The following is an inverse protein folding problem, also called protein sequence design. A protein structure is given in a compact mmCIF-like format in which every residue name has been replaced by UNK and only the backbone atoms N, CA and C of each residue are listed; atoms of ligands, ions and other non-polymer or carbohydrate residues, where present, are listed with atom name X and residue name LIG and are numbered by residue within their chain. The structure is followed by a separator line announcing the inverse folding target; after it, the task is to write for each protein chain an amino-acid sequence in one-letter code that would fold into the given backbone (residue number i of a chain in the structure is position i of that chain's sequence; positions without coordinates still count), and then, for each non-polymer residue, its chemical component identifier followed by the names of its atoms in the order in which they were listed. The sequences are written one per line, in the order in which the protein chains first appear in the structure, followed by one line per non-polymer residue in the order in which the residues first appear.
data_IF_538865911347
#
_entry.id   IF_538865911347
#
_cell.length_a   1.000
_cell.length_b   1.000
_cell.length_c   1.000
_cell.angle_alpha   90.00
_cell.angle_beta   90.00
_cell.angle_gamma   90.00
#
_symmetry.space_group_name_H-M   'P 1'
#
loop_
_entity.id
_entity.type
_entity.pdbx_description
1 polymer ?
#
# COMPACT_ATOMS: atom_id res chain seq x y z
N UNK A 1 -11.22 0.22 5.74
CA UNK A 1 -9.88 -0.33 4.92
C UNK A 1 -8.99 0.33 4.57
N UNK A 2 -7.33 -0.24 4.74
CA UNK A 2 -6.62 0.88 4.80
C UNK A 2 -5.60 0.22 3.94
N UNK A 3 -5.11 1.29 2.99
CA UNK A 3 -3.65 0.85 2.27
C UNK A 3 -2.44 1.07 2.79
N UNK A 4 -2.06 0.12 2.68
CA UNK A 4 -0.32 0.09 3.03
C UNK A 4 0.85 1.08 2.34
N UNK A 5 1.18 1.89 2.07
CA UNK A 5 2.25 2.69 1.80
C UNK A 5 3.27 1.66 1.94
N UNK A 6 3.94 1.14 0.62
CA UNK A 6 5.23 0.83 0.95
C UNK A 6 6.47 1.43 0.42
N UNK A 7 7.69 0.74 0.82
CA UNK A 7 8.95 1.35 0.58
C UNK A 7 9.44 1.83 -0.61
N UNK A 8 9.05 0.70 -1.26
CA UNK A 8 8.92 0.87 -2.82
C UNK A 8 8.69 2.19 -2.88
N UNK A 9 7.87 2.87 -3.03
CA UNK A 9 7.05 4.16 -3.69
C UNK A 9 8.62 5.11 -3.62
N UNK A 10 9.67 4.87 -2.69
CA UNK A 10 10.62 5.76 -2.32
C UNK A 10 11.61 5.56 -2.80
N UNK A 11 11.86 4.18 -3.79
CA UNK A 11 12.80 3.65 -4.27
C UNK A 11 13.15 3.75 -5.62
N UNK A 12 12.14 4.02 -6.42
CA UNK A 12 11.51 4.14 -7.88
C UNK A 12 11.99 5.30 -8.27
N UNK A 13 11.51 5.05 -9.62
CA UNK A 13 11.26 6.35 -10.80
C UNK A 13 10.64 7.53 -9.49
N UNK A 14 9.19 7.20 -9.57
CA UNK A 14 8.42 8.29 -8.77
C UNK A 14 8.91 9.04 -7.77
N UNK A 15 10.19 9.06 -6.89
CA UNK A 15 10.54 9.56 -6.44
C UNK A 15 11.04 11.10 -6.78
N UNK A 16 11.40 10.76 -8.31
CA UNK A 16 12.02 12.22 -9.20
C UNK A 16 10.84 13.40 -9.01
N UNK A 17 9.52 12.56 -8.82
CA UNK A 17 8.52 13.56 -8.67
C UNK A 17 7.32 13.51 -7.34
N UNK A 18 7.98 14.59 -6.79
CA UNK A 18 7.39 14.15 -4.98
C UNK A 18 5.36 14.58 -5.45
N UNK A 19 5.21 15.43 -6.30
CA UNK A 19 3.57 16.06 -6.40
C UNK A 19 2.95 14.00 -6.88
N UNK A 20 3.57 13.54 -7.94
CA UNK A 20 2.74 12.06 -8.21
C UNK A 20 3.12 11.24 -6.92
N UNK A 21 4.29 11.21 -6.17
CA UNK A 21 4.56 10.60 -5.12
C UNK A 21 3.55 10.77 -3.99
N UNK A 22 3.15 12.03 -3.68
CA UNK A 22 2.01 12.27 -2.53
C UNK A 22 0.63 11.81 -3.16
N UNK A 23 0.26 12.50 -4.49
CA UNK A 23 -0.76 11.83 -5.35
C UNK A 23 -1.27 10.51 -5.08
N UNK A 24 0.23 9.40 -5.25
CA UNK A 24 -0.38 8.26 -5.61
C UNK A 24 -0.37 7.60 -4.07
N UNK A 25 0.31 8.29 -2.79
CA UNK A 25 0.11 7.92 -1.86
C UNK A 25 -1.47 7.81 -1.22
N UNK A 26 -2.31 9.00 -1.73
CA UNK A 26 -3.46 9.04 -1.65
C UNK A 26 -4.34 8.22 -1.78
N UNK A 27 -4.14 8.20 -3.33
CA UNK A 27 -5.31 7.08 -3.99
C UNK A 27 -4.72 5.33 -3.54
N UNK A 28 -3.59 5.01 -3.01
CA UNK A 28 -3.50 3.79 -2.11
C UNK A 28 -4.57 3.52 -1.17
N UNK A 29 -4.17 5.32 -0.04
CA UNK A 29 -5.40 4.94 1.38
C UNK A 29 -6.61 4.80 1.03
N UNK A 30 -6.91 5.60 -0.42
CA UNK A 30 -8.16 6.28 -0.11
C UNK A 30 -9.39 5.07 -1.40
N UNK A 31 -8.28 4.40 -2.28
CA UNK A 31 -8.92 2.78 -3.28
C UNK A 31 -9.79 1.75 -2.35
N UNK A 32 -10.63 1.20 -3.19
CA UNK A 32 -11.08 0.10 -2.48
C UNK A 32 -10.62 -1.30 -2.24
N UNK A 33 -10.81 -2.24 -2.29
CA UNK A 33 -10.03 -3.58 -1.77
C UNK A 33 -9.63 -4.10 -2.68
N UNK A 34 -10.64 -3.53 -4.51
CA UNK A 34 -9.87 -4.27 -5.39
C UNK A 34 -8.72 -3.26 -5.76
N UNK A 35 -8.36 -2.07 -5.43
CA UNK A 35 -7.49 -1.05 -6.25
C UNK A 35 -7.82 -0.03 -7.17
N UNK A 36 -9.92 0.09 -6.95
CA UNK A 36 -10.54 1.18 -7.68
C UNK A 36 -10.48 2.38 -6.93
N UNK A 37 -10.30 3.74 -7.11
CA UNK A 37 -10.99 5.07 -7.11
C UNK A 37 -11.63 5.55 -7.87
N UNK A 38 -12.64 5.47 -7.61
CA UNK A 38 -13.71 6.05 -8.18
C UNK A 38 -14.26 7.80 -8.12
N UNK A 39 -13.30 8.53 -7.58
CA UNK A 39 -14.05 9.72 -7.48
C UNK A 39 -13.07 10.70 -8.71
N UNK A 40 -13.24 12.55 -8.29
CA UNK A 40 -12.77 13.12 -9.42
C UNK A 40 -11.53 13.63 -8.66
N UNK A 41 -10.64 14.67 -9.44
CA UNK A 41 -9.27 15.60 -9.16
C UNK A 41 -10.19 16.07 -7.84
N UNK A 42 -11.16 16.94 -7.75
CA UNK A 42 -11.94 18.01 -7.14
C UNK A 42 -12.34 16.94 -5.86
N UNK A 43 -12.77 16.05 -5.68
CA UNK A 43 -12.57 14.88 -4.68
C UNK A 43 -11.34 15.14 -3.69
N UNK A 44 -10.39 14.52 -5.02
CA UNK A 44 -9.25 13.80 -3.67
C UNK A 44 -8.93 15.47 -3.40
N UNK A 45 -8.85 16.42 -3.78
CA UNK A 45 -8.21 17.83 -3.54
C UNK A 45 -8.82 18.14 -1.82
N UNK A 46 -10.35 18.13 -1.86
CA UNK A 46 -11.29 18.39 -1.13
C UNK A 46 -10.87 17.48 0.55
N UNK A 47 -10.67 15.91 -0.19
CA UNK A 47 -10.64 14.95 0.80
C UNK A 47 -9.43 15.32 1.56
N UNK A 48 -8.17 15.06 0.75
CA UNK A 48 -7.00 15.45 1.13
C UNK A 48 -6.06 16.67 1.70
N UNK A 49 -6.77 17.87 1.46
CA UNK A 49 -6.38 19.09 1.59
C UNK A 49 -5.24 19.57 0.33
N UNK A 50 -5.06 18.50 -0.62
CA UNK A 50 -3.73 18.93 -1.07
C UNK A 50 -4.08 19.72 -2.65
N UNK A 51 -3.29 20.76 -2.94
CA UNK A 51 -3.58 21.56 -3.72
C UNK A 51 -3.92 20.92 -5.40
N UNK A 52 -5.18 21.50 -6.03
CA UNK A 52 -5.95 20.63 -6.96
C UNK A 52 -4.58 20.72 -8.20
N UNK A 53 -3.91 21.46 -8.39
CA UNK A 53 -3.28 21.26 -9.64
C UNK A 53 -1.74 20.54 -9.20
N UNK A 54 -1.74 20.26 -8.01
CA UNK A 54 -0.94 19.39 -7.35
C UNK A 54 -1.29 17.64 -7.90
N UNK A 55 -2.06 17.71 -7.50
CA UNK A 55 -2.99 16.11 -8.03
C UNK A 55 -3.23 16.35 -9.21
N UNK A 56 -4.07 17.20 -10.12
CA UNK A 56 -3.81 17.01 -11.48
C UNK A 56 -2.19 16.79 -12.42
N UNK A 57 -1.23 17.13 -11.62
CA UNK A 57 0.16 16.90 -11.72
C UNK A 57 0.76 15.84 -11.88
N UNK A 58 0.36 15.10 -10.86
CA UNK A 58 0.51 13.92 -9.82
C UNK A 58 -0.41 13.03 -10.76
N UNK A 59 -1.73 13.06 -11.20
CA UNK A 59 -2.07 11.99 -12.15
C UNK A 59 -1.75 11.92 -13.65
N UNK A 60 -1.26 13.42 -13.95
CA UNK A 60 -0.74 13.09 -15.20
C UNK A 60 0.67 12.25 -15.41
N UNK A 61 1.41 12.15 -14.01
CA UNK A 61 2.25 11.20 -13.95
C UNK A 61 1.96 9.64 -14.07
N UNK A 62 1.32 9.70 -12.98
CA UNK A 62 1.17 7.83 -12.80
C UNK A 62 0.55 7.53 -13.85
N UNK A 63 -0.24 8.57 -15.02
CA UNK A 63 -1.27 7.67 -15.99
C UNK A 63 0.15 7.43 -17.08
N UNK A 64 0.89 8.01 -16.98
CA UNK A 64 2.26 8.07 -18.58
C UNK A 64 3.52 7.01 -18.15
N UNK A 65 3.54 6.40 -19.25
CA UNK A 65 4.50 5.51 -19.32
C UNK A 65 5.66 5.62 -18.76
N UNK A 66 6.19 4.68 -18.04
CA UNK A 66 7.06 4.85 -17.28
C UNK A 66 9.02 3.51 -17.38
N UNK A 67 9.16 3.65 -18.71
CA UNK A 67 10.54 2.65 -18.86
C UNK A 67 11.33 1.97 -18.14
N UNK A 68 11.42 3.27 -17.01
CA UNK A 68 11.91 2.91 -15.95
C UNK A 68 11.49 2.07 -14.76
N UNK A 69 10.23 1.40 -14.53
CA UNK A 69 9.43 1.00 -13.82
C UNK A 69 9.88 -0.16 -13.61
N UNK A 70 9.98 -0.88 -12.42
CA UNK A 70 10.29 -2.24 -11.90
C UNK A 70 9.62 -3.10 -11.98
N UNK A 71 8.32 -2.71 -12.73
CA UNK A 71 7.26 -3.95 -13.43
C UNK A 71 6.76 -3.55 -14.58
N UNK A 72 6.94 -4.50 -15.35
CA UNK A 72 6.45 -4.40 -16.69
C UNK A 72 5.08 -4.08 -17.15
N UNK A 73 4.69 -4.54 -16.24
CA UNK A 73 2.38 -4.22 -16.47
C UNK A 73 2.59 -2.84 -17.30
N UNK A 74 1.69 -2.74 -17.93
CA UNK A 74 0.78 -1.76 -18.53
C UNK A 74 2.04 -0.79 -19.14
N UNK A 75 3.30 -0.91 -19.48
CA UNK A 75 4.21 0.18 -20.05
C UNK A 75 4.89 0.91 -18.83
N UNK A 76 4.58 0.32 -17.28
CA UNK A 76 5.21 1.35 -15.70
C UNK A 76 4.28 2.15 -15.52
N UNK A 77 3.14 2.37 -16.33
CA UNK A 77 2.33 3.40 -15.48
C UNK A 77 1.61 2.95 -14.37
N UNK A 78 1.16 3.62 -13.48
CA UNK A 78 1.11 3.16 -11.95
C UNK A 78 -0.50 3.24 -11.87
N UNK A 79 -1.40 4.01 -12.56
CA UNK A 79 -2.46 4.12 -12.65
C UNK A 79 -3.26 4.19 -14.16
N UNK A 80 -4.33 3.91 -14.41
CA UNK A 80 -5.50 3.85 -15.56
C UNK A 80 -6.83 4.20 -15.37
N UNK A 81 -7.37 4.84 -16.04
CA UNK A 81 -8.37 5.36 -15.78
C UNK A 81 -9.59 3.80 -16.01
N UNK A 82 -10.86 4.10 -15.10
CA UNK A 82 -11.68 2.55 -15.16
C UNK A 82 -12.58 2.81 -16.87
N UNK A 83 -12.44 4.67 -17.30
CA UNK A 83 -13.53 4.34 -18.89
C UNK A 83 -12.97 5.55 -19.30
N UNK A 84 -12.83 5.15 -20.52
CA UNK A 84 -11.81 5.84 -21.64
C UNK A 84 -12.69 7.76 -21.75
N UNK A 85 -13.87 7.57 -21.52
CA UNK A 85 -14.93 8.75 -21.60
C UNK A 85 -14.79 9.59 -20.36
N UNK A 86 -14.56 9.20 -19.13
CA UNK A 86 -14.48 9.91 -18.35
C UNK A 86 -13.14 10.21 -17.92
N UNK A 87 -12.97 11.59 -17.77
CA UNK A 87 -11.65 12.36 -16.86
C UNK A 87 -10.94 11.67 -15.54
N UNK A 88 -12.03 10.88 -14.58
CA UNK A 88 -12.03 11.05 -13.40
C UNK A 88 -12.05 8.90 -12.82
N UNK A 89 -11.64 8.67 -11.50
CA UNK A 89 -12.25 7.53 -11.61
C UNK A 89 -10.22 6.45 -12.47
N UNK A 90 -9.72 5.60 -11.39
CA UNK A 90 -8.56 5.13 -11.53
C UNK A 90 -8.23 3.87 -11.07
N UNK A 91 -8.04 2.99 -11.76
CA UNK A 91 -7.74 1.83 -11.14
C UNK A 91 -6.08 1.55 -11.21
N UNK A 92 -5.75 1.20 -10.05
CA UNK A 92 -4.06 1.12 -9.41
C UNK A 92 -3.74 0.25 -10.22
N UNK A 93 -2.92 0.12 -11.10
CA UNK A 93 -2.04 -1.27 -11.97
C UNK A 93 -1.41 -2.62 -10.82
N UNK A 94 -0.78 -2.11 -10.02
CA UNK A 94 -0.11 -3.22 -9.04
C UNK A 94 -0.76 -2.92 -7.52
N UNK A 95 -2.27 -2.96 -7.54
CA UNK A 95 -2.56 -2.89 -6.60
C UNK A 95 -2.87 -4.34 -5.70
N UNK A 96 -2.68 -5.49 -6.35
CA UNK A 96 -2.78 -6.57 -5.97
C UNK A 96 -1.78 -6.66 -5.70
N UNK A 97 -0.27 -6.85 -6.15
CA UNK A 97 0.87 -6.83 -5.46
C UNK A 97 1.12 -6.25 -4.17
N UNK A 98 0.55 -5.25 -3.67
CA UNK A 98 0.57 -4.18 -2.97
C UNK A 98 0.15 -4.80 -1.70
N UNK A 99 -1.39 -5.68 -1.85
CA UNK A 99 -2.31 -6.34 -1.12
C UNK A 99 -1.71 -7.80 -0.63
N UNK A 100 -1.29 -8.12 -1.45
CA UNK A 100 -0.65 -9.75 -1.25
C UNK A 100 0.41 -9.46 -0.32
N UNK A 101 1.54 -8.41 -0.53
CA UNK A 101 2.68 -8.17 -0.16
C UNK A 101 2.35 -7.80 1.58
N UNK A 102 1.17 -7.15 2.11
CA UNK A 102 0.88 -6.25 3.30
C UNK A 102 0.15 -8.19 3.52
N UNK A 103 -0.47 -8.62 3.17
CA UNK A 103 -0.93 -9.81 3.34
C UNK A 103 0.03 -11.00 4.34
N UNK A 104 1.23 -10.82 3.35
CA UNK A 104 2.10 -11.87 3.57
C UNK A 104 3.15 -11.40 4.89
N UNK A 105 3.50 -10.06 4.73
CA UNK A 105 4.30 -9.88 6.24
C UNK A 105 2.93 -9.40 7.38
N UNK A 106 2.12 -9.73 6.77
CA UNK A 106 0.76 -9.47 8.36
C UNK A 106 0.77 -11.07 8.64
N UNK A 107 0.47 -12.01 7.91
CA UNK A 107 0.79 -13.27 7.84
C UNK A 107 2.18 -13.78 8.56
N UNK A 108 3.38 -13.42 8.29
CA UNK A 108 4.25 -13.38 8.95
C UNK A 108 4.85 -12.94 10.16
N UNK A 109 3.99 -11.89 10.73
CA UNK A 109 3.65 -11.18 11.91
C UNK A 109 3.18 -11.63 12.84
N UNK A 110 1.71 -12.42 12.31
CA UNK A 110 1.23 -13.44 13.53
C UNK A 110 1.88 -14.78 13.69
N UNK A 111 2.82 -15.15 12.91
CA UNK A 111 3.04 -16.57 13.07
C UNK A 111 4.23 -16.45 13.69
N UNK A 112 4.99 -14.96 13.82
CA UNK A 112 6.08 -14.70 14.67
C UNK A 112 5.80 -14.60 16.39
N UNK A 113 4.46 -13.45 16.17
CA UNK A 113 4.25 -13.70 17.63
C UNK A 113 3.27 -14.73 18.01
N UNK A 114 2.46 -15.70 17.47
CA UNK A 114 2.11 -17.05 17.96
C UNK A 114 2.90 -17.87 18.48
N UNK A 115 4.42 -18.18 17.59
CA UNK A 115 5.38 -18.76 18.17
C UNK A 115 5.99 -18.11 19.63
N UNK A 116 6.19 -16.99 19.46
CA UNK A 116 6.43 -16.11 20.88
C UNK A 116 5.42 -16.81 21.74
N UNK A 117 5.09 -16.57 22.29
CA UNK A 117 3.59 -16.69 22.79
C UNK A 117 3.90 -18.18 23.50
N UNK A 118 3.48 -18.95 22.48
CA UNK A 118 4.02 -20.45 22.87
C UNK A 118 5.33 -21.05 23.50
N UNK A 119 6.41 -20.32 23.38
CA UNK A 119 7.55 -20.67 23.95
C UNK A 119 7.80 -19.36 25.05
N UNK A 120 6.91 -18.98 25.92
CA UNK A 120 6.82 -18.27 26.51
C UNK A 120 5.84 -18.90 27.38
N UNK A 121 4.79 -19.27 27.34
CA UNK A 121 3.72 -20.35 27.74
C UNK A 121 5.25 -21.78 28.24
N UNK A 122 5.39 -22.42 27.24
CA UNK A 122 6.09 -23.17 27.64
C UNK A 122 7.34 -23.35 28.42
N UNK A 123 7.97 -21.95 28.53
CA UNK A 123 8.80 -21.66 29.94
C UNK A 123 8.41 -21.48 31.19
N UNK A 124 7.43 -20.91 30.94
CA UNK A 124 6.52 -20.12 32.05
C UNK A 124 6.03 -21.74 32.50
N UNK A 125 5.48 -22.67 32.31
CA UNK A 125 5.02 -24.02 32.73
C UNK A 125 6.26 -24.74 33.05
N UNK A 126 7.50 -24.79 32.36
CA UNK A 126 8.79 -25.47 33.00
C UNK A 126 8.87 -24.77 34.25
N UNK A 127 8.54 -23.46 34.86
CA UNK A 127 9.33 -22.68 35.67
C UNK A 127 8.56 -23.50 36.88
N UNK A 128 7.06 -23.58 36.60
CA UNK A 128 6.25 -24.32 37.54
C UNK A 128 6.38 -25.45 38.35
N UNK A 129 6.88 -26.79 37.20
CA UNK A 129 7.18 -27.55 37.57
C UNK A 129 8.63 -27.86 38.34
N UNK A 130 9.21 -27.03 37.93
CA UNK A 130 10.58 -26.88 38.93
C UNK A 130 10.57 -26.60 40.44
N UNK A 131 9.84 -25.35 40.67
CA UNK A 131 9.18 -25.08 41.74
C UNK A 131 7.96 -25.95 42.73
N UNK A 132 7.86 -26.86 42.12
CA UNK A 132 7.01 -27.45 42.54
C UNK A 132 8.08 -29.19 43.43
N UNK A 133 8.77 -29.44 42.69
CA UNK A 133 10.15 -30.34 43.32
C UNK A 133 11.26 -30.15 44.56
N UNK A 134 10.95 -28.53 45.03
CA UNK A 134 11.64 -28.63 46.03
C UNK A 134 10.89 -28.16 47.28
N UNK A 135 9.75 -28.75 47.66
CA UNK A 135 9.07 -28.97 48.81
C UNK A 135 9.52 -30.44 49.30
#
# INVERSE_FOLDING_TARGET
MYGKIFEQIYEGSLRMNWKAMVTFQQMIILCNEDGTLDMTPQALHFRTGIPLEIIKDGIEILESDDPESRTPNQNGKRIVRLDEHRTWGWKLVNHKHYKHLASYEDKKKKDRDRINEKRAAEKANKNKGVAKCRG
#
